data_IF_582030009780
#
_entry.id   IF_582030009780
#
_cell.length_a   1.000
_cell.length_b   1.000
_cell.length_c   1.000
_cell.angle_alpha   90.00
_cell.angle_beta   90.00
_cell.angle_gamma   90.00
#
_symmetry.space_group_name_H-M   'P 1'
#
loop_
_entity.id
_entity.type
_entity.pdbx_description
1 polymer ?
#
# COMPACT_ATOMS: atom_id res chain seq x y z
N UNK A 1 -19.31 -1.52 12.72
CA UNK A 1 -18.33 -2.05 11.56
C UNK A 1 -16.82 -2.16 12.20
N UNK A 2 -15.85 -3.55 12.00
CA UNK A 2 -15.04 -3.47 13.01
C UNK A 2 -14.14 -3.49 12.24
N UNK A 3 -12.59 -2.55 12.93
CA UNK A 3 -11.38 -1.95 11.89
C UNK A 3 -11.09 -3.44 11.76
N UNK A 4 -10.28 -3.59 10.40
CA UNK A 4 -9.65 -4.69 9.96
C UNK A 4 -7.91 -4.93 10.72
N UNK A 5 -7.40 -3.64 10.16
CA UNK A 5 -6.56 -3.25 10.64
C UNK A 5 -6.78 -2.27 11.70
N UNK A 6 -5.67 -1.92 12.74
CA UNK A 6 -5.57 -1.13 14.00
C UNK A 6 -4.23 -1.19 14.71
N UNK A 7 -4.03 -0.01 14.85
CA UNK A 7 -2.90 0.49 15.74
C UNK A 7 -3.61 1.10 17.20
N UNK A 8 -2.05 0.13 18.11
CA UNK A 8 -2.53 0.61 19.91
C UNK A 8 -1.57 1.48 20.45
N UNK A 9 -1.30 2.64 20.87
CA UNK A 9 0.16 3.35 21.11
C UNK A 9 1.64 2.66 20.65
N UNK A 10 1.12 2.90 19.37
CA UNK A 10 2.56 2.26 18.29
C UNK A 10 3.27 3.60 18.00
N UNK A 11 5.00 3.53 18.00
CA UNK A 11 5.78 4.12 17.59
C UNK A 11 6.29 3.77 16.89
N UNK A 12 6.95 4.19 15.68
CA UNK A 12 7.51 3.54 14.38
C UNK A 12 9.03 4.06 14.45
N UNK A 13 10.17 3.72 14.24
CA UNK A 13 11.08 3.84 13.83
C UNK A 13 12.21 2.96 13.30
N UNK A 14 13.85 3.43 13.88
CA UNK A 14 14.84 2.41 13.36
C UNK A 14 15.66 2.08 15.04
N UNK A 15 16.60 1.00 14.71
CA UNK A 15 17.42 1.16 15.92
C UNK A 15 16.75 1.55 17.41
N UNK A 16 15.56 1.42 17.75
CA UNK A 16 15.49 1.67 19.14
C UNK A 16 14.58 3.04 19.10
N UNK A 17 15.09 3.25 17.94
CA UNK A 17 14.53 5.06 18.24
C UNK A 17 13.46 5.52 17.69
N UNK A 18 12.36 5.96 18.20
CA UNK A 18 10.97 6.88 17.59
C UNK A 18 11.04 7.70 16.92
N UNK A 19 10.72 7.06 15.33
CA UNK A 19 10.25 8.40 14.41
C UNK A 19 9.49 8.96 14.36
N UNK A 20 8.26 8.57 14.40
CA UNK A 20 6.65 8.93 15.08
C UNK A 20 6.39 7.94 16.29
N UNK A 21 5.67 8.74 17.01
CA UNK A 21 5.03 8.02 17.87
C UNK A 21 3.39 8.46 17.93
N UNK A 22 3.04 7.18 18.61
CA UNK A 22 1.38 7.22 18.82
C UNK A 22 0.47 7.38 17.30
N UNK A 23 0.98 6.43 16.67
CA UNK A 23 0.73 6.46 15.31
C UNK A 23 -0.76 5.47 15.68
N UNK A 24 -1.90 6.22 14.97
CA UNK A 24 -3.48 5.78 15.85
C UNK A 24 -3.57 5.90 14.32
N UNK A 25 -3.78 4.16 13.78
CA UNK A 25 -4.63 3.43 12.21
C UNK A 25 -5.51 2.58 12.72
N UNK A 26 -6.55 2.66 11.79
CA UNK A 26 -8.06 2.21 11.24
C UNK A 26 -7.76 1.78 9.54
N UNK A 27 -8.14 0.76 9.26
CA UNK A 27 -8.52 0.35 7.72
C UNK A 27 -9.40 -0.79 8.05
N UNK A 28 -10.55 -0.52 7.46
CA UNK A 28 -11.87 -1.45 7.48
C UNK A 28 -11.63 -2.27 6.23
N UNK A 29 -12.61 -3.42 6.25
CA UNK A 29 -12.31 -4.25 4.86
C UNK A 29 -13.09 -2.87 3.82
N UNK A 30 -13.14 -3.32 2.40
CA UNK A 30 -13.83 -2.58 1.51
C UNK A 30 -13.48 -1.18 1.55
N UNK A 31 -11.84 -0.54 2.22
CA UNK A 31 -12.02 0.74 2.01
C UNK A 31 -10.33 1.03 1.69
N UNK A 32 -10.48 2.28 1.22
CA UNK A 32 -8.60 2.72 0.77
C UNK A 32 -8.17 3.47 2.17
N UNK A 33 -7.20 3.63 2.79
CA UNK A 33 -6.89 4.85 3.48
C UNK A 33 -5.34 4.47 3.08
N UNK A 34 -5.20 6.10 2.90
CA UNK A 34 -4.22 7.03 2.02
C UNK A 34 -3.01 7.53 2.82
N UNK A 35 -1.73 7.17 3.10
CA UNK A 35 -1.06 8.32 4.10
C UNK A 35 -0.44 9.30 3.26
N UNK A 36 -0.70 10.49 3.43
CA UNK A 36 -0.28 11.57 2.90
C UNK A 36 1.11 12.61 3.86
N UNK A 37 1.98 13.65 3.24
CA UNK A 37 2.68 13.88 3.99
C UNK A 37 3.97 14.67 3.37
N UNK A 38 4.51 15.52 3.95
CA UNK A 38 6.30 15.46 3.24
C UNK A 38 7.24 14.36 2.88
N UNK A 39 7.99 14.87 2.07
CA UNK A 39 8.74 13.81 1.87
C UNK A 39 10.11 13.37 3.44
N UNK A 40 9.92 12.35 3.55
CA UNK A 40 10.84 11.84 4.96
C UNK A 40 10.19 12.30 6.19
N UNK A 41 8.66 12.14 6.42
CA UNK A 41 7.77 12.08 7.24
C UNK A 41 7.14 10.95 8.19
N UNK A 42 8.33 9.88 7.41
CA UNK A 42 8.00 8.73 8.01
C UNK A 42 6.88 7.49 7.68
N UNK A 43 6.18 7.89 6.40
CA UNK A 43 4.88 7.53 5.92
C UNK A 43 5.48 5.77 5.32
N UNK A 44 6.70 5.55 4.96
CA UNK A 44 6.95 4.37 4.55
C UNK A 44 7.50 3.15 5.94
N UNK A 45 7.33 4.45 6.74
CA UNK A 45 8.39 3.29 8.09
C UNK A 45 6.86 2.90 8.98
N UNK A 46 5.85 3.94 8.94
CA UNK A 46 4.75 3.54 9.24
C UNK A 46 4.52 1.81 8.30
N UNK A 47 3.96 2.36 7.13
CA UNK A 47 3.79 0.81 6.23
C UNK A 47 4.64 -0.48 6.61
N UNK A 48 6.01 -0.15 6.72
CA UNK A 48 7.06 -1.50 6.94
C UNK A 48 6.52 -1.89 8.54
N UNK A 49 6.25 -0.95 9.56
CA UNK A 49 6.25 -1.30 10.49
C UNK A 49 4.66 -2.40 10.72
N UNK A 50 3.53 -1.73 10.23
CA UNK A 50 2.31 -2.27 9.99
C UNK A 50 2.60 -4.23 9.21
N UNK A 51 3.25 -4.37 8.43
CA UNK A 51 3.15 -5.18 7.82
C UNK A 51 4.64 -6.26 8.48
N UNK A 52 5.41 -5.95 9.58
CA UNK A 52 6.40 -6.54 10.22
C UNK A 52 7.53 -6.22 9.65
N UNK A 53 7.86 -5.74 8.40
CA UNK A 53 9.06 -5.85 7.73
C UNK A 53 10.26 -4.75 9.21
N UNK A 54 9.68 -3.83 9.91
CA UNK A 54 10.09 -3.06 10.54
C UNK A 54 9.90 -3.65 12.11
N UNK A 55 10.60 -3.46 13.08
CA UNK A 55 9.89 -3.64 14.39
C UNK A 55 9.33 -2.42 14.97
N UNK A 56 7.87 -3.23 15.68
CA UNK A 56 7.38 -1.99 16.85
C UNK A 56 8.24 -1.38 17.45
N UNK A 57 8.63 -0.18 17.78
CA UNK A 57 9.37 0.67 18.59
C UNK A 57 8.68 0.31 19.55
N UNK A 58 7.56 0.62 20.45
CA UNK A 58 6.58 0.44 20.94
C UNK A 58 5.07 0.54 20.52
N UNK A 59 4.24 0.18 21.59
CA UNK A 59 3.02 -0.36 20.86
C UNK A 59 2.59 -1.94 20.51
N UNK A 60 1.29 -2.10 19.74
CA UNK A 60 0.78 -2.81 19.10
C UNK A 60 0.13 -3.00 17.35
N UNK A 61 0.29 -3.62 16.85
CA UNK A 61 -0.62 -3.78 15.75
C UNK A 61 -1.82 -5.23 15.70
N UNK A 62 -3.15 -4.32 15.34
CA UNK A 62 -3.94 -5.95 15.50
C UNK A 62 -4.50 -6.05 13.91
N UNK A 63 -4.71 -7.10 13.71
CA UNK A 63 -5.06 -7.73 12.46
C UNK A 63 -6.55 -8.33 12.73
N UNK A 64 -7.68 -8.07 12.51
CA UNK A 64 -8.90 -8.85 13.07
C UNK A 64 -9.07 -8.89 14.09
N UNK A 65 -8.56 -7.90 15.15
CA UNK A 65 -8.51 -7.93 16.28
C UNK A 65 -7.27 -9.02 17.75
N UNK A 66 -6.68 -9.31 16.30
CA UNK A 66 -5.42 -10.58 17.01
C UNK A 66 -4.01 -9.57 17.08
N UNK A 67 -3.48 -9.45 17.92
CA UNK A 67 -1.97 -8.79 17.79
C UNK A 67 -1.14 -9.33 17.28
N UNK A 68 -0.71 -8.73 16.25
CA UNK A 68 0.23 -9.27 15.17
C UNK A 68 1.99 -10.66 15.39
N UNK A 69 2.11 -9.82 16.54
CA UNK A 69 3.39 -10.31 17.33
C UNK A 69 3.03 -11.96 18.29
N UNK A 70 1.60 -12.15 17.83
CA UNK A 70 1.14 -13.51 18.51
C UNK A 70 1.17 -14.26 17.47
N UNK A 71 0.85 -13.99 16.30
CA UNK A 71 1.07 -15.27 14.98
C UNK A 71 1.95 -15.14 14.56
N UNK A 72 2.48 -16.53 13.83
CA UNK A 72 3.70 -16.87 12.98
C UNK A 72 3.70 -16.07 11.77
N UNK A 73 4.95 -15.69 11.42
CA UNK A 73 5.30 -15.27 10.42
C UNK A 73 4.66 -15.56 9.12
N UNK A 74 4.50 -17.10 9.35
CA UNK A 74 3.80 -17.44 7.92
C UNK A 74 2.00 -17.45 7.49
N UNK A 75 1.14 -17.43 8.68
CA UNK A 75 0.34 -16.89 9.01
C UNK A 75 -0.41 -15.19 8.63
N UNK A 76 0.48 -14.58 9.27
CA UNK A 76 0.52 -13.00 8.79
C UNK A 76 1.03 -13.00 7.30
N UNK A 77 1.43 -13.43 6.70
CA UNK A 77 1.73 -13.91 5.65
C UNK A 77 1.19 -14.35 4.42
N UNK A 78 0.30 -15.03 4.35
CA UNK A 78 -1.01 -15.10 3.78
C UNK A 78 -2.38 -14.50 3.97
N UNK A 79 -2.17 -14.04 5.06
CA UNK A 79 -3.47 -12.47 4.97
C UNK A 79 -2.99 -10.95 4.73
N UNK A 80 -1.99 -11.12 4.55
CA UNK A 80 -1.20 -9.42 3.79
C UNK A 80 -0.47 -9.89 2.47
N UNK A 81 -1.00 -9.22 1.91
CA UNK A 81 -0.60 -8.52 0.27
C UNK A 81 0.53 -7.68 0.85
N UNK A 82 1.83 -7.59 0.23
CA UNK A 82 2.65 -6.59 0.31
C UNK A 82 3.00 -6.00 -0.96
N UNK A 83 2.74 -5.14 -1.98
CA UNK A 83 3.59 -4.60 -3.12
C UNK A 83 4.99 -4.00 -2.97
N UNK A 84 5.40 -4.24 -1.83
CA UNK A 84 6.55 -3.66 -1.31
C UNK A 84 7.72 -4.58 -1.93
N UNK A 85 8.59 -3.95 -2.54
CA UNK A 85 10.15 -4.62 -3.34
C UNK A 85 10.73 -4.81 -3.00
N UNK A 86 10.65 -5.92 -2.03
CA UNK A 86 11.45 -7.16 -1.69
C UNK A 86 12.41 -7.32 -2.84
N UNK A 87 14.26 -6.37 -2.63
CA UNK A 87 14.59 -7.42 -3.76
C UNK A 87 15.19 -8.84 -3.59
N UNK A 88 14.41 -9.27 -4.42
CA UNK A 88 14.37 -10.28 -5.27
C UNK A 88 15.30 -10.84 -6.26
N UNK A 89 16.60 -11.26 -6.29
CA UNK A 89 17.27 -11.92 -7.21
C UNK A 89 16.18 -11.80 -8.49
N UNK A 90 16.14 -10.92 -9.27
CA UNK A 90 15.22 -11.28 -10.18
C UNK A 90 15.66 -11.45 -11.49
N UNK A 91 16.72 -11.57 -11.87
CA UNK A 91 17.45 -11.42 -13.22
C UNK A 91 16.99 -12.47 -14.46
N UNK A 92 16.36 -13.76 -13.59
CA UNK A 92 16.13 -14.64 -14.71
C UNK A 92 14.68 -14.92 -14.71
N UNK A 93 14.11 -14.40 -13.84
CA UNK A 93 12.54 -14.46 -13.82
C UNK A 93 11.13 -14.27 -14.71
N UNK A 94 10.84 -14.69 -15.17
CA UNK A 94 9.29 -14.02 -15.66
C UNK A 94 8.50 -13.59 -14.83
N UNK A 95 7.63 -12.66 -15.55
CA UNK A 95 6.34 -12.36 -14.81
C UNK A 95 5.61 -13.17 -14.20
N UNK A 96 5.24 -14.45 -14.77
CA UNK A 96 4.43 -15.60 -14.43
C UNK A 96 5.23 -15.81 -12.93
N UNK A 97 6.41 -16.30 -13.30
CA UNK A 97 7.25 -16.84 -11.98
C UNK A 97 7.19 -15.48 -10.64
N UNK A 98 7.66 -14.23 -10.67
CA UNK A 98 7.33 -13.38 -10.36
C UNK A 98 6.11 -13.21 -9.23
N UNK A 99 5.15 -13.31 -10.15
CA UNK A 99 3.23 -13.50 -9.07
C UNK A 99 3.39 -14.76 -8.84
N UNK A 100 4.10 -16.04 -8.96
CA UNK A 100 3.82 -17.19 -8.33
C UNK A 100 4.39 -17.28 -7.09
N UNK A 101 5.62 -16.36 -6.80
CA UNK A 101 6.13 -16.53 -5.66
C UNK A 101 5.03 -15.81 -4.66
N UNK A 102 4.10 -15.47 -5.14
CA UNK A 102 3.24 -14.87 -4.00
C UNK A 102 2.53 -16.21 -3.21
N UNK A 103 2.67 -16.98 -3.98
CA UNK A 103 1.54 -18.56 -2.91
C UNK A 103 3.03 -19.28 -2.64
N UNK A 104 3.68 -18.72 -2.08
CA UNK A 104 4.95 -19.29 -1.43
C UNK A 104 4.59 -19.03 0.27
N UNK A 105 3.75 -18.53 0.81
CA UNK A 105 3.19 -18.85 2.14
C UNK A 105 2.23 -20.20 2.07
N UNK A 106 1.75 -20.46 0.59
CA UNK A 106 1.03 -21.41 0.94
C UNK A 106 1.68 -23.12 0.20
N UNK A 107 2.97 -23.21 -0.05
CA UNK A 107 3.80 -23.95 -0.62
C UNK A 107 4.23 -24.43 0.34
N UNK A 108 4.34 -25.84 0.30
CA UNK A 108 5.69 -26.67 1.54
C UNK A 108 7.16 -26.15 1.47
N UNK A 109 7.74 -26.73 1.53
CA UNK A 109 9.10 -26.63 1.70
C UNK A 109 9.89 -26.69 0.44
N UNK A 110 9.50 -27.44 -0.08
CA UNK A 110 9.76 -27.59 -1.76
C UNK A 110 9.60 -25.90 -2.65
N UNK A 111 8.25 -25.70 -2.15
CA UNK A 111 8.17 -24.66 -2.93
C UNK A 111 7.07 -25.16 -4.29
N UNK A 112 6.65 -26.47 -4.28
CA UNK A 112 6.15 -27.24 -5.52
C UNK A 112 4.60 -26.11 -5.41
N UNK A 113 4.28 -25.42 -6.33
CA UNK A 113 3.20 -25.05 -6.82
C UNK A 113 1.87 -26.17 -7.47
N UNK A 114 0.76 -26.25 -6.50
CA UNK A 114 -0.39 -27.19 -6.91
C UNK A 114 -0.78 -26.37 -7.97
N UNK A 115 -1.97 -27.42 -8.93
CA UNK A 115 -2.61 -27.20 -10.15
C UNK A 115 -3.70 -25.96 -9.46
N UNK A 116 -4.13 -25.72 -8.42
CA UNK A 116 -4.72 -24.51 -7.59
C UNK A 116 -4.03 -23.34 -7.09
N UNK A 117 -2.71 -23.81 -7.42
CA UNK A 117 -2.00 -22.88 -6.59
C UNK A 117 -1.73 -22.00 -8.25
N UNK A 118 -1.22 -22.58 -8.95
CA UNK A 118 -1.27 -22.48 -10.68
C UNK A 118 -2.52 -21.41 -11.34
N UNK A 119 -3.21 -22.17 -10.81
CA UNK A 119 -5.02 -21.27 -11.39
C UNK A 119 -5.25 -19.79 -10.79
N UNK A 120 -4.84 -19.89 -9.44
CA UNK A 120 -4.61 -18.27 -8.54
C UNK A 120 -4.07 -17.32 -9.34
N UNK A 121 -2.40 -17.88 -9.96
CA UNK A 121 -1.55 -17.57 -10.06
C UNK A 121 -2.09 -16.41 -11.84
N UNK A 122 -2.46 -17.30 -12.70
CA UNK A 122 -3.45 -17.03 -13.56
C UNK A 122 -4.93 -16.00 -13.42
N UNK A 123 -5.38 -16.11 -12.63
CA UNK A 123 -6.58 -15.24 -12.20
C UNK A 123 -5.94 -14.00 -11.97
N UNK A 124 -5.10 -14.16 -10.66
CA UNK A 124 -4.20 -12.71 -10.46
C UNK A 124 -3.91 -12.19 -11.44
N UNK A 125 -3.07 -12.77 -12.72
CA UNK A 125 -2.28 -11.90 -13.77
C UNK A 125 -3.85 -11.29 -14.46
N UNK A 126 -4.46 -11.97 -14.35
CA UNK A 126 -5.87 -11.89 -15.47
C UNK A 126 -6.46 -10.19 -14.76
N UNK A 127 -6.52 -10.38 -13.51
CA UNK A 127 -7.03 -9.14 -12.46
C UNK A 127 -6.49 -8.09 -13.13
N UNK A 128 -5.31 -8.01 -13.30
CA UNK A 128 -4.46 -6.90 -13.66
C UNK A 128 -4.04 -6.31 -15.31
N UNK A 129 -4.81 -7.45 -16.39
CA UNK A 129 -4.61 -7.23 -17.22
C UNK A 129 -3.13 -7.59 -17.87
N UNK A 130 -2.29 -8.61 -17.46
CA UNK A 130 -1.23 -8.89 -17.46
C UNK A 130 -0.60 -10.53 -18.45
N UNK A 131 -1.41 -10.69 -18.41
CA UNK A 131 -1.58 -11.95 -18.74
C UNK A 131 -0.96 -11.94 -20.80
N UNK A 132 -0.78 -10.85 -21.51
CA UNK A 132 -0.30 -11.11 -22.58
C UNK A 132 1.48 -11.05 -22.74
N UNK A 133 1.75 -10.11 -21.39
CA UNK A 133 3.19 -10.30 -21.12
C UNK A 133 3.57 -11.12 -19.91
N UNK A 134 3.01 -12.13 -19.09
CA UNK A 134 3.42 -13.21 -18.26
C UNK A 134 4.44 -14.06 -18.16
N UNK A 135 5.11 -14.45 -19.52
CA UNK A 135 5.72 -15.11 -19.84
C UNK A 135 7.08 -14.62 -20.21
N UNK A 136 7.16 -12.53 -20.43
CA UNK A 136 7.96 -12.35 -20.80
C UNK A 136 9.20 -11.84 -19.36
N UNK A 137 10.50 -11.87 -19.77
CA UNK A 137 11.68 -11.56 -18.68
C UNK A 137 10.70 -10.62 -17.56
N UNK A 138 11.03 -10.25 -16.39
CA UNK A 138 10.71 -9.38 -15.52
C UNK A 138 11.38 -7.67 -15.99
N UNK A 139 12.74 -8.16 -16.09
CA UNK A 139 12.98 -7.30 -16.55
C UNK A 139 12.93 -6.25 -17.91
N UNK A 140 12.81 -7.29 -18.80
CA UNK A 140 12.48 -6.57 -20.16
C UNK A 140 11.25 -5.92 -20.11
N UNK A 141 9.90 -5.84 -19.41
CA UNK A 141 9.03 -4.89 -19.18
C UNK A 141 8.94 -3.71 -18.85
N UNK A 142 8.21 -2.34 -18.85
CA UNK A 142 8.07 -0.98 -18.93
C UNK A 142 7.76 -1.44 -17.19
N UNK A 143 7.90 -0.49 -16.73
CA UNK A 143 7.78 0.42 -15.44
C UNK A 143 6.02 0.08 -14.38
N UNK A 144 5.55 0.62 -15.60
CA UNK A 144 4.51 0.50 -15.21
C UNK A 144 3.53 -0.56 -15.64
N UNK A 145 4.17 -1.89 -16.52
CA UNK A 145 3.81 -3.44 -16.41
C UNK A 145 4.21 -3.89 -15.47
N UNK A 146 5.75 -3.74 -14.81
CA UNK A 146 5.93 -3.83 -13.30
C UNK A 146 5.42 -4.17 -12.09
N UNK A 147 4.61 -2.86 -12.09
CA UNK A 147 3.94 -2.61 -11.03
C UNK A 147 2.41 -3.27 -11.21
N UNK A 148 1.90 -3.19 -11.86
CA UNK A 148 1.00 -4.69 -12.53
C UNK A 148 1.13 -5.81 -11.99
N UNK A 149 2.24 -6.46 -12.45
CA UNK A 149 3.18 -7.72 -11.86
C UNK A 149 3.52 -7.76 -10.18
N UNK A 150 3.88 -6.80 -9.59
CA UNK A 150 3.66 -6.72 -8.06
C UNK A 150 2.27 -6.39 -7.72
N UNK A 151 1.30 -6.12 -8.03
CA UNK A 151 0.20 -5.77 -7.73
C UNK A 151 -0.46 -7.71 -7.87
N UNK A 152 -0.32 -8.05 -9.15
CA UNK A 152 -0.85 -9.49 -9.54
C UNK A 152 -0.05 -10.26 -8.31
N UNK A 153 1.42 -10.16 -7.70
CA UNK A 153 2.05 -11.24 -6.78
C UNK A 153 1.28 -10.75 -5.93
N UNK A 154 0.78 -9.44 -5.29
CA UNK A 154 0.69 -9.56 -3.67
C UNK A 154 -1.04 -9.61 -3.89
N UNK A 155 -2.05 -9.73 -4.99
CA UNK A 155 -2.79 -10.29 -4.98
C UNK A 155 -3.40 -11.85 -5.46
N UNK A 156 -2.41 -12.52 -5.73
CA UNK A 156 -1.92 -14.04 -5.67
C UNK A 156 -2.19 -14.74 -4.24
N UNK A 157 -1.54 -13.95 -3.57
CA UNK A 157 -1.84 -14.06 -1.82
C UNK A 157 -2.81 -14.47 -1.10
N UNK A 158 -3.90 -13.99 -2.09
CA UNK A 158 -5.38 -14.05 -1.61
C UNK A 158 -5.50 -13.31 0.05
N UNK A 159 -4.73 -11.81 -0.43
CA UNK A 159 -4.84 -11.48 0.94
C UNK A 159 -6.32 -10.47 1.71
N UNK A 160 -6.44 -9.85 2.49
CA UNK A 160 -7.52 -9.38 3.12
C UNK A 160 -6.83 -8.44 3.26
N UNK A 161 -5.94 -7.64 3.59
CA UNK A 161 -4.99 -6.03 3.23
C UNK A 161 -3.99 -6.03 2.17
N UNK A 162 -3.78 -5.37 1.41
CA UNK A 162 -2.96 -4.73 0.70
C UNK A 162 -2.64 -3.77 1.32
N UNK A 163 -0.70 -3.57 1.22
CA UNK A 163 -0.16 -2.35 1.72
C UNK A 163 1.19 -2.09 0.58
N UNK A 164 0.61 -0.91 0.28
CA UNK A 164 2.02 -0.42 -0.84
C UNK A 164 2.20 0.67 -0.99
N UNK A 165 3.38 1.29 -0.82
CA UNK A 165 4.44 1.77 -0.72
C UNK A 165 4.73 2.79 -1.99
N UNK A 166 4.28 4.00 -2.03
CA UNK A 166 3.99 4.77 -3.10
C UNK A 166 4.24 4.46 -4.57
N UNK A 167 2.91 3.52 -4.54
CA UNK A 167 2.61 2.43 -6.03
C UNK A 167 2.19 3.16 -7.08
N UNK A 168 2.65 4.41 -7.66
CA UNK A 168 1.92 5.45 -8.26
C UNK A 168 3.26 6.25 -8.82
N UNK A 169 4.63 6.17 -8.12
CA UNK A 169 5.48 6.35 -8.28
C UNK A 169 6.84 6.14 -9.58
N UNK A 170 7.01 7.10 -10.49
CA UNK A 170 7.19 6.69 -11.76
C UNK A 170 6.70 6.06 -12.68
N UNK A 171 5.34 6.32 -12.21
CA UNK A 171 4.52 6.01 -13.79
C UNK A 171 3.64 7.51 -14.66
N UNK A 172 3.57 7.41 -15.71
CA UNK A 172 2.85 7.92 -16.27
C UNK A 172 1.45 8.45 -16.01
N UNK A 173 0.81 9.16 -16.48
CA UNK A 173 -0.98 9.32 -15.74
C UNK A 173 -1.57 8.22 -16.13
N UNK A 174 -1.41 7.40 -17.03
CA UNK A 174 -2.25 6.60 -17.68
C UNK A 174 -2.30 5.01 -16.97
N UNK A 175 -1.27 4.97 -16.59
CA UNK A 175 -0.18 4.08 -15.91
C UNK A 175 -0.94 4.18 -14.42
N UNK A 176 -0.84 5.58 -13.81
CA UNK A 176 -1.30 5.82 -12.52
C UNK A 176 -2.69 5.27 -12.66
N UNK A 177 -3.45 6.19 -13.22
CA UNK A 177 -4.93 5.59 -13.12
C UNK A 177 -5.63 4.21 -13.37
N UNK A 178 -4.80 3.39 -14.44
CA UNK A 178 -5.25 2.35 -14.86
C UNK A 178 -4.99 1.25 -13.20
N UNK A 179 -3.59 1.44 -12.36
CA UNK A 179 -3.11 1.08 -11.13
C UNK A 179 -4.38 1.36 -9.87
N UNK A 180 -4.44 2.41 -9.86
CA UNK A 180 -5.63 2.78 -8.98
C UNK A 180 -7.10 2.37 -9.55
N UNK A 181 -7.33 2.21 -10.54
CA UNK A 181 -8.56 1.26 -10.83
C UNK A 181 -8.69 0.14 -10.71
N UNK A 182 -7.77 -0.38 -10.98
CA UNK A 182 -7.65 -2.00 -10.61
C UNK A 182 -8.00 -2.51 -8.76
N UNK A 183 -7.37 -1.28 -8.41
CA UNK A 183 -7.33 -1.17 -6.49
C UNK A 183 -8.74 -0.92 -6.40
N UNK A 184 -9.36 0.18 -6.99
CA UNK A 184 -10.91 0.75 -6.51
C UNK A 184 -11.88 -0.77 -6.78
N UNK A 185 -11.57 -1.56 -7.61
CA UNK A 185 -12.06 -2.40 -8.25
C UNK A 185 -11.88 -3.66 -7.22
N UNK A 186 -10.57 -3.86 -6.79
CA UNK A 186 -10.67 -5.19 -5.76
C UNK A 186 -11.43 -4.90 -4.26
N UNK A 187 -11.25 -3.95 -4.15
CA UNK A 187 -11.92 -2.83 -2.78
C UNK A 187 -13.66 -3.08 -2.93
N UNK A 188 -14.40 -2.88 -3.99
CA UNK A 188 -15.42 -3.23 -4.15
C UNK A 188 -15.75 -4.75 -4.54
N UNK A 189 -14.76 -5.25 -4.87
CA UNK A 189 -15.43 -6.41 -5.53
C UNK A 189 -15.03 -7.61 -4.77
N UNK A 190 -14.01 -7.62 -4.07
CA UNK A 190 -13.58 -8.72 -2.45
C UNK A 190 -13.68 -8.42 -1.40
N UNK A 191 -14.00 -7.23 -1.39
CA UNK A 191 -13.74 -6.46 0.57
C UNK A 191 -12.54 -5.92 0.33
N UNK A 192 -11.50 -6.04 -0.08
CA UNK A 192 -9.99 -5.35 0.26
C UNK A 192 -9.77 -4.81 1.40
N UNK A 193 -9.26 -4.64 1.92
CA UNK A 193 -8.53 -3.40 2.81
C UNK A 193 -7.07 -3.16 1.78
N UNK A 194 -6.94 -2.00 1.96
CA UNK A 194 -6.05 -1.36 1.43
C UNK A 194 -5.66 0.10 1.94
N UNK A 195 -3.94 0.10 2.55
CA UNK A 195 -3.29 0.85 3.19
C UNK A 195 -2.08 0.98 2.05
N UNK A 196 -2.22 2.34 1.83
CA UNK A 196 -0.64 2.90 0.74
C UNK A 196 -0.76 4.32 1.31
N UNK A 197 0.81 4.64 0.61
CA UNK A 197 1.26 6.00 0.83
C UNK A 197 1.16 6.55 -0.98
N UNK A 198 0.72 7.52 -0.96
CA UNK A 198 0.45 8.45 -2.11
C UNK A 198 1.38 10.20 -2.35
N UNK A 199 2.37 10.35 -3.43
CA UNK A 199 2.38 11.73 -2.95
C UNK A 199 1.46 12.67 -4.28
N UNK A 200 0.85 12.04 -5.36
CA UNK A 200 -0.27 12.62 -5.71
C UNK A 200 -1.06 13.30 -4.83
N UNK A 201 -1.61 14.18 -4.94
CA UNK A 201 -2.63 14.92 -3.77
C UNK A 201 -4.10 14.79 -4.61
N UNK A 202 -3.97 15.05 -5.74
CA UNK A 202 -5.11 15.07 -6.76
C UNK A 202 -5.52 13.76 -6.98
N UNK A 203 -5.27 12.74 -6.79
CA UNK A 203 -4.75 11.30 -7.43
C UNK A 203 -5.66 10.58 -5.75
N UNK A 204 -4.68 11.05 -4.39
CA UNK A 204 -5.10 10.44 -2.95
C UNK A 204 -6.23 11.04 -2.72
N UNK A 205 -7.23 11.95 -2.98
CA UNK A 205 -8.30 13.06 -2.73
C UNK A 205 -9.58 12.06 -3.80
N UNK A 206 -9.01 11.61 -4.90
CA UNK A 206 -10.14 10.83 -5.77
C UNK A 206 -10.45 9.23 -4.91
N UNK A 207 -9.37 8.89 -4.41
CA UNK A 207 -9.24 7.17 -4.57
C UNK A 207 -9.27 7.23 -2.94
N UNK A 208 -8.82 7.42 -1.90
CA UNK A 208 -9.07 7.64 -0.87
C UNK A 208 -10.64 7.55 0.04
N UNK A 209 -11.29 6.59 0.63
CA UNK A 209 -12.08 6.62 1.75
C UNK A 209 -11.61 7.39 2.81
N UNK A 210 -10.22 7.48 3.46
CA UNK A 210 -9.76 8.06 4.47
C UNK A 210 -8.43 8.47 3.82
N UNK A 211 -8.11 9.40 4.90
CA UNK A 211 -6.35 10.08 4.71
C UNK A 211 -5.81 10.56 5.70
N UNK A 212 -4.96 9.95 6.23
CA UNK A 212 -4.21 10.13 7.47
C UNK A 212 -2.50 11.02 6.94
N UNK A 213 -2.48 12.12 7.64
CA UNK A 213 -1.78 13.07 7.38
C UNK A 213 -0.43 13.43 8.17
N UNK A 214 0.95 12.60 8.02
CA UNK A 214 2.00 12.42 8.52
C UNK A 214 2.95 13.52 8.44
N UNK A 215 3.14 14.10 9.84
CA UNK A 215 3.68 15.51 9.92
C UNK A 215 4.87 15.47 11.31
N UNK A 216 5.82 15.93 10.93
CA UNK A 216 7.26 15.63 12.09
C UNK A 216 7.35 14.32 12.68
N UNK A 217 6.95 14.44 13.99
CA UNK A 217 6.89 13.02 14.63
C UNK A 217 5.86 12.06 15.00
N UNK A 218 4.64 12.75 14.16
CA UNK A 218 3.05 12.29 14.91
C UNK A 218 2.16 12.35 13.30
N UNK A 219 1.23 11.92 13.88
CA UNK A 219 -0.31 11.94 12.85
C UNK A 219 -0.76 13.41 13.28
N UNK A 220 -0.86 14.02 12.32
CA UNK A 220 -1.26 15.45 12.44
C UNK A 220 -2.77 15.32 11.88
N UNK A 221 -3.23 14.60 11.49
CA UNK A 221 -4.68 14.65 11.00
C UNK A 221 -5.45 13.64 10.48
N UNK A 222 -6.06 12.89 10.61
CA UNK A 222 -7.10 11.81 9.93
C UNK A 222 -8.69 12.30 9.45
N UNK A 223 -9.16 12.71 8.23
CA UNK A 223 -10.44 12.71 8.00
C UNK A 223 -10.65 12.17 6.55
N UNK A 224 -11.74 12.41 6.26
CA UNK A 224 -12.27 12.34 5.02
C UNK A 224 -11.16 13.47 3.74
N UNK A 225 -11.13 12.78 2.56
CA UNK A 225 -10.89 13.76 1.50
C UNK A 225 -11.40 15.30 1.55
N UNK A 226 -12.19 15.03 1.56
CA UNK A 226 -13.40 16.82 1.95
C UNK A 226 -12.87 17.43 2.85
N UNK A 227 -12.42 17.24 4.04
CA UNK A 227 -11.83 17.46 5.07
C UNK A 227 -10.18 18.01 5.29
N UNK A 228 -9.55 17.37 4.43
CA UNK A 228 -7.99 17.30 4.23
C UNK A 228 -7.77 17.98 3.07
N UNK A 229 -8.26 17.90 2.15
CA UNK A 229 -7.99 18.74 0.62
C UNK A 229 -8.28 20.20 0.62
N UNK A 230 -8.08 20.95 1.87
CA UNK A 230 -8.46 22.48 2.02
C UNK A 230 -7.10 23.00 1.83
N UNK A 231 -7.47 24.28 0.95
CA UNK A 231 -6.24 24.69 0.55
C UNK A 231 -5.23 25.01 1.85
N UNK A 232 -6.12 25.94 3.24
CA UNK A 232 -5.12 25.91 4.56
C UNK A 232 -4.55 24.75 5.07
N UNK A 233 -5.03 23.79 4.70
CA UNK A 233 -4.65 22.80 5.75
C UNK A 233 -3.63 21.82 4.93
N UNK A 234 -3.46 21.80 3.87
CA UNK A 234 -2.24 21.47 2.67
C UNK A 234 -1.45 22.09 2.81
N UNK A 235 -1.36 23.80 2.67
CA UNK A 235 0.21 25.25 2.95
C UNK A 235 -0.06 24.61 4.22
N UNK A 236 -0.18 24.26 4.95
CA UNK A 236 0.07 23.88 6.57
C UNK A 236 1.10 22.88 6.83
N UNK A 237 0.19 21.54 6.43
CA UNK A 237 1.10 20.68 6.11
C UNK A 237 2.74 19.92 5.20
N UNK A 238 2.44 21.26 4.25
CA UNK A 238 3.51 20.73 4.15
C UNK A 238 4.41 21.99 3.58
N UNK A 239 4.35 22.78 4.62
CA UNK A 239 5.14 23.96 5.09
C UNK A 239 5.31 25.13 3.80
N UNK A 240 3.98 25.46 3.38
CA UNK A 240 3.96 26.38 2.10
C UNK A 240 4.03 27.76 2.85
N UNK A 241 5.04 28.63 2.25
CA UNK A 241 4.36 30.11 2.87
C UNK A 241 2.75 30.69 1.90
N UNK A 242 2.51 31.28 3.55
CA UNK A 242 1.21 32.19 2.83
C UNK A 242 1.38 32.85 1.38
N UNK A 243 0.31 33.08 0.21
CA UNK A 243 0.53 33.79 -0.89
C UNK A 243 1.37 33.75 -1.99
N UNK A 244 2.50 32.76 -1.82
CA UNK A 244 3.20 32.39 -2.34
C UNK A 244 3.35 31.43 -3.79
N UNK A 245 1.96 30.66 -3.37
CA UNK A 245 1.50 29.36 -4.34
C UNK A 245 0.49 29.48 -4.73
N UNK A 246 -0.25 31.53 -4.62
CA UNK A 246 -1.99 31.12 -4.77
C UNK A 246 -2.16 31.07 -6.42
N UNK A 247 -1.31 31.17 -6.79
CA UNK A 247 -1.66 30.83 -8.60
C UNK A 247 -1.65 29.63 -9.04
N UNK A 248 -1.14 29.03 -7.92
CA UNK A 248 -0.61 27.34 -8.28
C UNK A 248 -2.12 26.44 -7.55
N UNK A 249 -2.47 26.96 -6.29
CA UNK A 249 -3.45 26.53 -5.53
C UNK A 249 -4.70 26.97 -6.55
N UNK A 250 -5.10 28.14 -7.31
CA UNK A 250 -6.65 28.65 -7.88
C UNK A 250 -6.91 27.55 -9.10
N UNK A 251 -5.51 26.88 -9.16
CA UNK A 251 -5.84 25.57 -10.99
C UNK A 251 -5.89 24.25 -9.78
N UNK A 252 -5.64 24.27 -8.61
CA UNK A 252 -5.76 22.80 -8.00
C UNK A 252 -7.35 22.59 -7.27
N UNK A 253 -7.97 21.80 -8.29
CA UNK A 253 -9.46 21.33 -8.19
C UNK A 253 -9.20 19.92 -7.28
N UNK A 254 -8.78 20.37 -5.91
CA UNK A 254 -8.84 18.69 -5.31
C UNK A 254 -9.78 17.95 -5.16
N UNK A 255 -11.09 19.24 -4.99
CA UNK A 255 -12.26 18.61 -4.80
C UNK A 255 -13.18 18.11 -6.07
N UNK A 256 -14.19 17.16 -6.39
CA UNK A 256 -14.75 17.33 -7.06
C UNK A 256 -16.41 17.75 -7.21
#
# INVERSE_FOLDING_TARGET
MNDYLKTAGLSVGYDGKALIRDVALSVQRGKIVTLIGPNGSGKSTILKTVISQLPAIEGAVFLDGEDLRARSRRDTAKRRGSGMTARMDRELMTCRDVVSSGRYPYTGRLGILREEDKKIVEDSLRQVDALDFADKPFQAISDGQRQRILLARALCQQPELIVLDEPTSYLDIRYKLELLSILKRMVREKNLAVLMSLHELDLAARVSDTVVCVAGDRIDKVGKPEEIFTREYIAKLYHMEPGKYDACFDTLEFVP
#
